data_IF_569998166047
#
_entry.id   IF_569998166047
#
_cell.length_a   1.000
_cell.length_b   1.000
_cell.length_c   1.000
_cell.angle_alpha   90.00
_cell.angle_beta   90.00
_cell.angle_gamma   90.00
#
_symmetry.space_group_name_H-M   'P 1'
#
loop_
_entity.id
_entity.type
_entity.pdbx_description
1 polymer ?
#
# COMPACT_ATOMS: atom_id res chain seq x y z
N UNK A 1 -11.38 -65.68 -21.53
CA UNK A 1 -12.43 -64.38 -21.37
C UNK A 1 -11.50 -63.39 -22.29
N UNK A 2 -12.41 -62.78 -22.42
CA UNK A 2 -11.64 -61.09 -23.31
C UNK A 2 -11.96 -59.83 -22.24
N UNK A 3 -10.99 -59.44 -22.01
CA UNK A 3 -11.11 -58.24 -21.50
C UNK A 3 -11.01 -56.90 -22.56
N UNK A 4 -12.15 -56.01 -22.18
CA UNK A 4 -11.98 -54.67 -23.39
C UNK A 4 -11.39 -53.68 -22.20
N UNK A 5 -9.97 -53.17 -22.50
CA UNK A 5 -9.36 -52.21 -21.92
C UNK A 5 -9.88 -50.68 -22.79
N UNK A 6 -10.82 -50.08 -21.94
CA UNK A 6 -10.81 -48.52 -23.21
C UNK A 6 -10.28 -47.51 -22.11
N UNK A 7 -9.47 -47.03 -23.27
CA UNK A 7 -8.71 -46.12 -23.17
C UNK A 7 -9.31 -44.54 -22.84
N UNK A 8 -9.51 -43.41 -21.72
CA UNK A 8 -10.75 -42.49 -21.62
C UNK A 8 -9.22 -41.45 -21.89
N UNK A 9 -9.21 -40.93 -23.13
CA UNK A 9 -8.02 -39.34 -23.49
C UNK A 9 -9.23 -38.82 -23.08
N UNK A 10 -8.72 -37.53 -22.21
CA UNK A 10 -9.55 -36.54 -21.68
C UNK A 10 -8.37 -35.17 -22.73
N UNK A 11 -8.85 -34.53 -23.50
CA UNK A 11 -8.26 -33.62 -24.20
C UNK A 11 -8.77 -32.62 -23.57
N UNK A 12 -7.71 -31.91 -23.02
CA UNK A 12 -7.37 -30.41 -22.79
C UNK A 12 -7.28 -29.27 -23.69
N UNK A 13 -8.36 -28.36 -24.14
CA UNK A 13 -8.18 -27.32 -24.87
C UNK A 13 -7.80 -26.43 -23.97
N UNK A 14 -6.54 -25.62 -24.40
CA UNK A 14 -6.69 -24.14 -23.66
C UNK A 14 -7.37 -22.90 -24.25
N UNK A 15 -8.36 -22.56 -23.03
CA UNK A 15 -9.07 -21.62 -23.56
C UNK A 15 -8.20 -20.28 -23.77
N UNK A 16 -7.55 -20.01 -24.98
CA UNK A 16 -7.21 -18.48 -25.30
C UNK A 16 -8.56 -17.57 -25.56
N UNK A 17 -8.60 -17.28 -24.34
CA UNK A 17 -9.58 -15.81 -24.56
C UNK A 17 -9.11 -14.78 -24.94
N UNK A 18 -8.92 -14.16 -26.06
CA UNK A 18 -8.47 -13.20 -26.88
C UNK A 18 -9.49 -12.10 -26.60
N UNK A 19 -9.22 -10.93 -26.27
CA UNK A 19 -10.23 -9.76 -26.13
C UNK A 19 -10.42 -9.31 -27.16
N UNK A 20 -11.75 -9.54 -27.52
CA UNK A 20 -12.22 -8.85 -29.17
C UNK A 20 -11.72 -7.26 -29.22
N UNK A 21 -11.23 -6.77 -29.79
CA UNK A 21 -10.69 -5.41 -29.59
C UNK A 21 -11.86 -4.70 -30.02
N UNK A 22 -12.53 -3.73 -29.42
CA UNK A 22 -14.27 -3.17 -29.84
C UNK A 22 -13.56 -2.10 -30.52
N UNK A 23 -13.72 -1.66 -31.45
CA UNK A 23 -13.98 -1.06 -33.15
C UNK A 23 -14.89 0.38 -32.89
N UNK A 24 -13.97 1.50 -32.45
CA UNK A 24 -15.06 2.45 -31.98
C UNK A 24 -15.25 3.20 -34.05
N UNK A 25 -16.40 3.37 -34.20
CA UNK A 25 -17.35 3.95 -34.99
C UNK A 25 -17.55 5.21 -34.86
N UNK A 26 -17.50 6.01 -33.88
CA UNK A 26 -17.78 7.73 -33.74
C UNK A 26 -16.57 8.62 -33.99
N UNK A 27 -16.37 8.17 -35.02
CA UNK A 27 -14.95 9.18 -35.82
C UNK A 27 -14.09 10.13 -34.75
N UNK A 28 -14.16 9.55 -32.87
CA UNK A 28 -13.41 10.47 -32.27
C UNK A 28 -12.26 10.36 -32.34
N UNK A 29 -11.49 11.74 -31.81
CA UNK A 29 -10.35 11.49 -31.76
C UNK A 29 -9.60 10.41 -30.79
N UNK A 30 -8.96 9.45 -30.66
CA UNK A 30 -9.07 8.37 -30.13
C UNK A 30 -7.81 9.17 -28.98
N UNK A 31 -7.23 8.90 -28.02
CA UNK A 31 -6.00 9.53 -27.37
C UNK A 31 -5.09 8.16 -27.51
N UNK A 32 -4.03 8.38 -28.80
CA UNK A 32 -2.68 7.68 -28.59
C UNK A 32 -2.69 7.37 -26.87
N UNK A 33 -2.24 6.00 -26.81
CA UNK A 33 -1.75 5.18 -25.91
C UNK A 33 0.18 5.67 -25.86
N UNK A 34 0.92 6.21 -25.43
CA UNK A 34 2.08 6.49 -25.56
C UNK A 34 2.74 4.78 -26.06
N UNK A 35 3.29 4.80 -26.77
CA UNK A 35 4.22 2.97 -26.76
C UNK A 35 4.72 2.94 -25.97
N UNK A 36 4.86 1.62 -25.08
CA UNK A 36 5.58 1.21 -23.59
C UNK A 36 7.12 1.59 -23.95
N UNK A 37 7.81 2.65 -23.38
CA UNK A 37 8.71 2.79 -23.19
C UNK A 37 9.75 1.40 -23.16
N UNK A 38 10.30 1.31 -24.46
CA UNK A 38 11.14 0.17 -24.83
C UNK A 38 12.12 -0.45 -23.54
N UNK A 39 12.24 -1.63 -22.98
CA UNK A 39 13.34 -1.95 -22.08
C UNK A 39 14.66 -1.58 -21.53
N UNK A 40 14.83 -0.47 -21.62
CA UNK A 40 15.86 0.41 -21.60
C UNK A 40 15.45 1.58 -20.38
N UNK A 41 15.29 0.81 -19.24
CA UNK A 41 14.88 1.82 -18.49
C UNK A 41 15.69 2.77 -17.84
N UNK A 42 15.49 4.34 -18.70
CA UNK A 42 16.07 5.77 -18.02
C UNK A 42 14.77 6.57 -17.40
N UNK A 43 14.39 5.24 -16.13
CA UNK A 43 13.87 6.30 -15.13
C UNK A 43 14.74 7.43 -14.53
N UNK A 44 15.31 8.18 -14.83
CA UNK A 44 15.92 9.51 -13.82
C UNK A 44 14.97 9.68 -12.75
N UNK A 45 15.66 9.12 -11.87
CA UNK A 45 15.12 9.01 -10.33
C UNK A 45 15.59 10.21 -9.89
N UNK A 46 14.92 11.20 -9.46
CA UNK A 46 15.24 12.81 -9.62
C UNK A 46 15.23 12.11 -7.94
N UNK A 47 16.32 12.09 -7.33
CA UNK A 47 16.62 12.43 -6.18
C UNK A 47 16.51 11.62 -4.89
N UNK A 48 17.26 9.89 -5.19
CA UNK A 48 17.61 9.06 -4.01
C UNK A 48 18.78 9.23 -4.04
N UNK A 49 18.82 9.59 -2.33
CA UNK A 49 20.63 9.62 -2.15
C UNK A 49 21.74 7.79 -1.94
N UNK A 50 22.44 8.74 -2.33
CA UNK A 50 23.25 7.34 -2.90
C UNK A 50 23.84 6.03 -2.07
N UNK A 51 22.92 5.49 -1.07
CA UNK A 51 22.66 4.25 -0.65
C UNK A 51 22.02 3.33 -0.91
N UNK A 52 20.92 3.40 -1.86
CA UNK A 52 19.94 2.25 -2.23
C UNK A 52 21.34 1.58 -3.50
N UNK A 53 22.32 1.63 -3.58
CA UNK A 53 23.36 0.26 -4.36
C UNK A 53 23.34 -1.16 -3.41
N UNK A 54 22.16 -1.95 -4.16
CA UNK A 54 22.55 -3.56 -4.30
C UNK A 54 22.19 -4.31 -2.98
N UNK A 55 20.51 -3.76 -3.01
CA UNK A 55 20.05 -4.91 -2.03
C UNK A 55 18.97 -5.22 -2.61
N UNK A 56 18.95 -6.62 -3.07
CA UNK A 56 17.70 -7.10 -4.40
C UNK A 56 16.61 -7.39 -3.56
N UNK A 57 15.31 -6.49 -3.21
CA UNK A 57 14.57 -5.82 -2.08
C UNK A 57 13.04 -6.05 -3.69
N UNK A 58 12.46 -7.02 -3.07
CA UNK A 58 10.75 -6.89 -3.30
C UNK A 58 10.42 -5.67 -3.18
N UNK A 59 9.90 -4.71 -4.00
CA UNK A 59 9.06 -3.75 -3.61
C UNK A 59 7.27 -4.50 -4.24
N UNK A 60 6.36 -3.71 -2.20
CA UNK A 60 5.00 -4.66 -2.63
C UNK A 60 4.81 -3.20 -2.00
N UNK A 61 3.22 -3.51 -2.04
CA UNK A 61 1.94 -2.44 -1.85
C UNK A 61 1.00 -3.41 -1.01
N UNK A 62 1.23 -3.06 0.62
CA UNK A 62 0.98 -3.79 1.19
C UNK A 62 -0.64 -2.75 2.01
N UNK A 63 -1.97 -3.88 2.37
CA UNK A 63 -2.77 -3.06 3.28
C UNK A 63 -2.56 -3.04 4.55
N UNK A 64 -2.32 -1.97 5.31
CA UNK A 64 -1.67 -2.17 6.53
C UNK A 64 -2.81 -1.79 7.66
N UNK A 65 -2.81 -2.68 8.69
CA UNK A 65 -3.68 -2.63 9.91
C UNK A 65 -3.55 -2.68 11.38
N UNK A 66 -3.92 -1.70 11.83
CA UNK A 66 -3.29 -1.23 13.26
C UNK A 66 -3.82 -2.03 14.25
N UNK A 67 -4.32 -2.44 14.97
CA UNK A 67 -5.05 -3.16 16.03
C UNK A 67 -6.65 -3.51 15.25
N UNK A 68 -6.47 -4.21 14.26
CA UNK A 68 -7.73 -4.70 13.58
C UNK A 68 -8.70 -3.26 12.90
N UNK A 69 -7.44 -1.86 12.84
CA UNK A 69 -8.22 -0.87 11.73
C UNK A 69 -6.88 -0.78 10.85
N UNK A 70 -8.35 -1.19 9.63
CA UNK A 70 -6.94 -1.06 8.52
C UNK A 70 -6.66 0.83 8.03
N UNK A 71 -5.75 0.70 7.30
CA UNK A 71 -5.73 1.80 7.13
C UNK A 71 -6.37 1.89 5.24
N UNK A 72 -6.89 3.16 4.96
CA UNK A 72 -7.16 3.34 3.85
C UNK A 72 -6.97 3.13 2.39
N UNK A 73 -5.55 3.55 2.60
CA UNK A 73 -4.55 3.48 1.85
C UNK A 73 -3.70 2.51 1.25
N UNK A 74 -2.87 2.25 0.80
CA UNK A 74 -1.68 0.92 0.28
C UNK A 74 -0.55 1.72 0.88
N UNK A 75 0.06 0.87 1.37
CA UNK A 75 1.68 1.10 1.88
C UNK A 75 2.50 0.74 1.38
N UNK A 76 3.90 1.28 0.76
CA UNK A 76 4.92 1.21 0.00
C UNK A 76 5.72 0.48 1.34
N UNK A 77 5.86 -1.05 0.78
CA UNK A 77 6.91 -1.97 1.77
C UNK A 77 8.04 -2.41 1.02
N UNK A 78 9.42 -2.65 1.62
CA UNK A 78 10.27 -3.34 1.12
C UNK A 78 10.66 -4.52 1.50
N UNK A 79 10.17 -5.95 0.91
CA UNK A 79 11.03 -6.89 1.10
C UNK A 79 12.47 -7.64 1.05
N UNK A 80 13.28 -7.63 1.68
CA UNK A 80 14.36 -8.39 1.68
C UNK A 80 14.43 -9.86 0.95
N UNK A 81 15.96 -10.10 0.84
CA UNK A 81 15.82 -11.53 0.92
C UNK A 81 15.52 -12.54 1.44
N UNK A 82 15.73 -12.29 2.75
CA UNK A 82 15.42 -13.09 4.16
C UNK A 82 13.76 -13.03 4.75
N UNK A 83 13.12 -12.19 3.89
CA UNK A 83 11.65 -12.02 3.72
C UNK A 83 10.72 -11.05 5.10
N UNK A 84 12.45 -10.44 5.58
CA UNK A 84 12.22 -9.24 6.62
C UNK A 84 11.27 -7.95 5.68
N UNK A 85 10.76 -7.16 6.33
CA UNK A 85 9.72 -6.03 5.91
C UNK A 85 10.30 -4.66 6.05
N UNK A 86 10.40 -3.71 5.11
CA UNK A 86 11.25 -2.45 5.88
C UNK A 86 9.58 -1.46 4.97
N UNK A 87 9.58 -0.31 6.54
CA UNK A 87 8.70 1.14 5.51
C UNK A 87 8.96 2.16 6.34
N UNK A 88 8.89 2.73 5.49
CA UNK A 88 9.46 4.38 5.62
C UNK A 88 9.07 5.03 7.19
N UNK A 89 10.10 5.63 7.75
CA UNK A 89 9.40 6.37 8.84
C UNK A 89 8.50 7.35 9.01
N UNK A 90 8.17 8.37 7.69
CA UNK A 90 7.35 8.92 7.51
C UNK A 90 5.93 8.28 7.39
N UNK A 91 5.91 6.89 6.88
CA UNK A 91 4.83 5.84 6.49
C UNK A 91 4.60 5.67 7.84
N UNK A 92 5.34 5.24 8.66
CA UNK A 92 4.81 4.91 10.01
C UNK A 92 4.63 5.79 10.88
N UNK A 93 5.03 6.88 11.21
CA UNK A 93 4.00 8.06 11.20
C UNK A 93 2.75 8.36 11.07
N UNK A 94 2.88 7.99 9.79
CA UNK A 94 1.34 8.57 9.19
C UNK A 94 0.38 7.35 9.84
N UNK A 95 1.08 6.42 9.74
CA UNK A 95 -0.22 5.35 10.63
C UNK A 95 -0.14 5.13 12.20
N UNK A 96 0.46 6.63 12.74
CA UNK A 96 0.71 7.02 13.91
C UNK A 96 1.28 6.44 14.91
N UNK A 97 2.30 5.87 14.83
CA UNK A 97 3.40 5.36 15.24
C UNK A 97 4.52 6.07 16.06
N UNK A 98 4.54 5.95 17.45
CA UNK A 98 6.12 6.86 17.40
C UNK A 98 6.73 6.47 17.31
N UNK A 99 7.31 7.43 16.65
CA UNK A 99 8.89 6.69 16.36
C UNK A 99 9.90 8.00 16.95
N UNK A 100 11.14 7.91 17.07
CA UNK A 100 12.09 8.45 17.55
C UNK A 100 12.32 9.54 16.60
N UNK A 101 12.44 10.87 17.34
CA UNK A 101 13.19 11.76 16.29
C UNK A 101 13.85 11.97 15.70
N UNK A 102 15.30 11.60 16.19
CA UNK A 102 15.92 10.95 15.54
C UNK A 102 16.20 10.57 14.19
N UNK A 103 15.35 9.75 13.61
CA UNK A 103 14.90 8.81 12.64
C UNK A 103 14.20 9.72 11.23
N UNK A 104 14.98 10.06 10.29
CA UNK A 104 14.98 11.14 9.12
C UNK A 104 13.34 10.21 8.33
N UNK A 105 12.78 10.77 7.69
CA UNK A 105 11.60 10.66 7.49
C UNK A 105 11.70 9.62 5.96
N UNK A 106 12.80 9.78 5.28
CA UNK A 106 12.94 9.18 4.04
C UNK A 106 13.72 7.82 4.59
N UNK A 107 14.28 7.63 6.06
CA UNK A 107 14.63 6.34 5.98
C UNK A 107 13.89 4.61 6.12
N UNK A 108 14.39 4.03 5.51
CA UNK A 108 13.52 2.23 5.63
C UNK A 108 13.84 1.86 6.86
N UNK A 109 12.58 1.76 7.97
CA UNK A 109 13.08 1.37 8.76
C UNK A 109 12.78 -0.66 8.74
N UNK A 110 13.04 -1.40 9.64
CA UNK A 110 12.95 -2.78 9.38
C UNK A 110 11.79 -3.02 10.55
N UNK A 111 10.76 -3.11 10.17
CA UNK A 111 9.27 -4.10 11.22
C UNK A 111 10.30 -4.72 12.81
N UNK A 112 11.06 -5.29 12.21
CA UNK A 112 11.46 -6.50 13.38
C UNK A 112 12.44 -6.00 14.42
N UNK A 113 12.64 -4.63 13.78
CA UNK A 113 13.61 -3.63 14.68
C UNK A 113 12.77 -2.52 15.81
N UNK A 114 11.30 -2.53 15.32
CA UNK A 114 10.25 -2.08 16.05
C UNK A 114 9.76 -3.11 17.53
N UNK A 115 10.20 -2.73 18.42
CA UNK A 115 10.33 -3.41 19.77
C UNK A 115 8.66 -3.14 20.41
N UNK A 116 8.62 -3.82 21.25
CA UNK A 116 6.78 -3.96 21.56
C UNK A 116 5.91 -4.07 20.44
N UNK A 117 6.49 -4.32 19.27
CA UNK A 117 4.83 -4.70 18.11
C UNK A 117 5.16 -5.99 17.81
N UNK A 118 3.82 -6.05 17.66
CA UNK A 118 4.08 -7.36 17.18
C UNK A 118 3.38 -7.46 15.55
N UNK A 119 3.73 -8.28 14.57
CA UNK A 119 3.28 -8.21 13.26
C UNK A 119 3.00 -9.63 12.81
N UNK A 120 2.27 -9.51 11.87
CA UNK A 120 1.93 -10.55 10.91
C UNK A 120 1.71 -10.11 9.49
N UNK A 121 2.74 -10.86 8.87
CA UNK A 121 2.15 -10.68 7.02
C UNK A 121 1.23 -11.73 6.53
N UNK A 122 0.56 -11.68 5.70
CA UNK A 122 -0.46 -12.62 5.00
C UNK A 122 0.21 -12.23 3.64
N UNK A 123 0.80 -13.01 2.54
CA UNK A 123 1.17 -12.97 1.57
C UNK A 123 -0.25 -13.01 0.42
N UNK A 124 -1.21 -13.95 1.00
CA UNK A 124 -2.02 -14.26 -0.16
C UNK A 124 -3.04 -13.16 -0.01
N UNK A 125 -3.29 -12.50 1.26
CA UNK A 125 -4.23 -10.97 1.14
C UNK A 125 -3.37 -9.83 0.69
N UNK A 126 -1.94 -9.82 0.69
CA UNK A 126 -0.87 -8.34 0.26
C UNK A 126 -1.75 -7.76 1.92
N UNK A 127 -1.78 -8.59 3.04
CA UNK A 127 -1.87 -7.86 4.04
C UNK A 127 -0.67 -7.86 5.25
N UNK A 128 -0.27 -6.57 5.70
CA UNK A 128 0.36 -6.02 7.26
C UNK A 128 -0.79 -6.02 8.64
N UNK A 129 -0.55 -7.05 8.94
CA UNK A 129 -1.58 -6.97 10.64
C UNK A 129 -0.07 -6.43 11.87
N UNK A 130 -0.15 -5.23 11.86
CA UNK A 130 0.54 -4.73 13.16
C UNK A 130 -0.60 -4.71 14.75
N UNK A 131 -0.13 -5.44 15.63
CA UNK A 131 -0.44 -5.52 16.90
C UNK A 131 0.26 -4.30 18.04
N UNK A 132 -0.43 -2.84 18.01
CA UNK A 132 0.78 -1.61 18.63
C UNK A 132 0.16 -1.55 19.99
N UNK A 133 0.90 -1.43 21.37
CA UNK A 133 0.93 -1.12 22.56
C UNK A 133 -0.26 0.55 22.29
N UNK A 134 -1.05 1.13 22.90
CA UNK A 134 -1.84 2.28 22.67
C UNK A 134 -0.62 3.02 23.33
N UNK A 135 0.62 2.90 24.03
CA UNK A 135 1.52 3.99 25.00
C UNK A 135 2.04 3.85 23.44
N UNK A 136 1.97 3.52 22.56
CA UNK A 136 3.41 3.38 21.20
C UNK A 136 2.44 4.08 20.25
N UNK A 137 1.47 4.58 20.25
CA UNK A 137 0.93 5.10 19.44
C UNK A 137 0.51 6.48 19.45
N UNK A 138 0.54 8.04 18.40
CA UNK A 138 -0.21 9.27 18.94
C UNK A 138 -1.19 9.35 19.14
N UNK A 139 -1.18 9.54 20.21
CA UNK A 139 -3.19 9.84 20.25
C UNK A 139 -3.88 11.48 19.29
N UNK A 140 -5.50 11.34 19.19
CA UNK A 140 -5.59 12.18 18.44
C UNK A 140 -5.89 13.31 19.93
N UNK A 141 -4.97 14.56 19.53
CA UNK A 141 -5.31 15.77 20.36
C UNK A 141 -5.95 17.26 18.88
N UNK A 142 -7.37 17.32 19.74
CA UNK A 142 -7.94 18.12 18.87
C UNK A 142 -8.08 19.58 19.38
N UNK A 143 -7.14 20.32 19.04
CA UNK A 143 -6.74 21.48 20.03
C UNK A 143 -8.11 22.60 19.00
N UNK A 144 -8.94 22.59 20.04
CA UNK A 144 -10.54 23.52 19.64
C UNK A 144 -10.23 25.05 20.25
N UNK A 145 -9.09 25.39 21.12
CA UNK A 145 -8.38 27.13 20.86
C UNK A 145 -8.42 27.87 19.87
N UNK A 146 -7.83 27.13 19.03
CA UNK A 146 -8.00 28.21 17.85
C UNK A 146 -8.88 28.66 16.63
N UNK A 147 -10.17 27.91 17.30
CA UNK A 147 -11.61 28.40 16.39
C UNK A 147 -11.88 29.32 17.40
N UNK A 148 -12.47 30.27 16.56
CA UNK A 148 -13.78 30.90 17.26
C UNK A 148 -14.44 30.13 17.15
N UNK A 149 -14.56 29.75 18.43
CA UNK A 149 -15.95 29.15 19.17
C UNK A 149 -17.46 30.61 18.71
N UNK A 150 -18.09 29.86 17.95
CA UNK A 150 -19.62 31.04 17.06
C UNK A 150 -19.42 32.24 18.09
N UNK A 151 -19.32 33.00 17.45
CA UNK A 151 -20.02 34.55 17.66
C UNK A 151 -20.96 34.62 18.65
N UNK A 152 -21.36 35.07 19.79
CA UNK A 152 -22.40 34.96 21.03
C UNK A 152 -23.51 35.63 20.30
N UNK A 153 -23.52 36.94 19.34
CA UNK A 153 -24.41 36.90 18.74
C UNK A 153 -25.12 36.73 17.41
N UNK A 154 -24.80 35.55 17.18
CA UNK A 154 -25.71 34.76 16.32
C UNK A 154 -27.28 34.26 17.09
N UNK A 155 -27.10 34.43 18.11
CA UNK A 155 -28.45 34.04 18.92
C UNK A 155 -29.16 35.02 19.46
N UNK A 156 -29.71 36.08 18.74
CA UNK A 156 -30.56 37.17 18.77
C UNK A 156 -31.61 36.59 18.45
N UNK A 157 -32.30 35.24 19.10
CA UNK A 157 -33.51 35.34 18.95
C UNK A 157 -34.60 36.39 19.63
N UNK A 158 -35.22 36.75 18.88
CA UNK A 158 -35.97 38.19 18.99
C UNK A 158 -37.57 37.38 20.08
N UNK A 159 -37.47 38.14 21.20
CA UNK A 159 -38.91 37.61 21.96
C UNK A 159 -39.99 37.69 21.62
N UNK A 160 -40.63 36.97 22.02
CA UNK A 160 -42.08 37.17 21.82
C UNK A 160 -42.74 38.13 22.36
#
# INVERSE_FOLDING_TARGET
MKYIIGVLCVAYFPAYSFAEQLLDHTNTAVPSVPKSVGSNGEYTQVGANEQEQDLNFIHLFLNVSINSNANEDLVAVKQSKDGKLYIRSSTLKTLRLKMDEHIPDNQWVCINDLNGIQFKYLENEQSLNLKVPSNMLTGYSVDLSSQQVTSPHLLKMKPL
#
